data_IF_548823713285
#
_entry.id   IF_548823713285
#
_cell.length_a   1.000
_cell.length_b   1.000
_cell.length_c   1.000
_cell.angle_alpha   90.00
_cell.angle_beta   90.00
_cell.angle_gamma   90.00
#
_symmetry.space_group_name_H-M   'P 1'
#
loop_
_entity.id
_entity.type
_entity.pdbx_description
1 polymer ?
#
# COMPACT_ATOMS: atom_id res chain seq x y z
N UNK A 1 -22.77 -1.41 9.09
CA UNK A 1 -21.49 -2.08 9.72
C UNK A 1 -20.49 -1.48 8.72
N UNK A 2 -19.69 -0.12 9.19
CA UNK A 2 -18.79 0.37 7.87
C UNK A 2 -18.17 -0.62 6.62
N UNK A 3 -18.64 0.30 5.50
CA UNK A 3 -18.20 -0.45 4.54
C UNK A 3 -16.61 -0.74 4.33
N UNK A 4 -15.55 -0.04 5.55
CA UNK A 4 -14.34 -0.06 5.28
C UNK A 4 -14.11 -1.48 6.42
N UNK A 5 -14.76 -1.66 7.21
CA UNK A 5 -14.71 -3.13 8.08
C UNK A 5 -14.89 -4.23 7.30
N UNK A 6 -15.98 -4.05 6.21
CA UNK A 6 -16.27 -5.34 5.62
C UNK A 6 -15.31 -5.85 4.77
N UNK A 7 -14.63 -4.30 4.00
CA UNK A 7 -13.44 -4.89 3.06
C UNK A 7 -12.19 -5.28 3.85
N UNK A 8 -12.05 -4.61 4.73
CA UNK A 8 -10.60 -4.58 5.83
C UNK A 8 -10.62 -6.48 5.85
N UNK A 9 -11.50 -6.90 7.24
CA UNK A 9 -11.44 -8.50 7.62
C UNK A 9 -10.95 -8.77 6.55
N UNK A 10 -11.91 -8.98 5.80
CA UNK A 10 -11.67 -10.55 4.73
C UNK A 10 -10.40 -10.86 3.65
N UNK A 11 -10.02 -9.10 3.71
CA UNK A 11 -8.81 -8.64 2.63
C UNK A 11 -8.07 -9.15 3.31
N UNK A 12 -7.62 -8.81 4.45
CA UNK A 12 -6.34 -9.24 5.58
C UNK A 12 -6.45 -10.75 5.38
N UNK A 13 -7.37 -11.43 5.71
CA UNK A 13 -7.57 -12.88 5.59
C UNK A 13 -7.16 -13.88 4.25
N UNK A 14 -7.70 -13.28 3.31
CA UNK A 14 -7.29 -13.48 1.88
C UNK A 14 -5.71 -13.11 1.66
N UNK A 15 -5.21 -11.98 2.06
CA UNK A 15 -3.89 -11.58 1.79
C UNK A 15 -2.61 -12.49 2.65
N UNK A 16 -2.86 -12.94 3.76
CA UNK A 16 -1.76 -14.09 4.74
C UNK A 16 -2.42 -15.31 4.76
N UNK A 17 -3.57 -15.77 4.14
CA UNK A 17 -3.78 -17.11 3.69
C UNK A 17 -2.93 -17.08 2.65
N UNK A 18 -3.24 -16.46 1.34
CA UNK A 18 -2.68 -16.78 -0.35
C UNK A 18 -0.78 -16.68 0.58
N UNK A 19 -0.51 -15.67 1.03
CA UNK A 19 0.69 -15.30 1.12
C UNK A 19 1.55 -16.50 2.04
N UNK A 20 0.65 -17.36 3.17
CA UNK A 20 1.28 -18.55 3.65
C UNK A 20 0.90 -19.63 2.69
N UNK A 21 -0.08 -19.94 1.94
CA UNK A 21 0.21 -20.94 0.98
C UNK A 21 1.03 -21.26 0.14
N UNK A 22 1.39 -20.01 -0.50
CA UNK A 22 2.23 -19.56 -1.58
C UNK A 22 3.88 -19.88 -0.75
N UNK A 23 3.95 -19.47 0.19
CA UNK A 23 5.10 -19.82 0.63
C UNK A 23 5.23 -21.18 1.30
N UNK A 24 4.03 -21.63 1.50
CA UNK A 24 4.56 -23.25 1.91
C UNK A 24 4.85 -24.35 0.76
N UNK A 25 4.03 -23.87 -0.28
CA UNK A 25 4.37 -24.14 -2.04
C UNK A 25 5.98 -24.13 -2.79
N UNK A 26 6.30 -22.76 -2.73
CA UNK A 26 7.18 -22.45 -2.60
C UNK A 26 8.32 -22.89 -2.36
N UNK A 27 8.66 -22.18 -0.93
CA UNK A 27 9.95 -21.96 -0.04
C UNK A 27 10.29 -23.53 0.93
N UNK A 28 9.46 -24.64 0.53
CA UNK A 28 9.63 -26.05 1.25
C UNK A 28 11.43 -25.86 1.38
N UNK A 29 12.13 -25.09 2.20
CA UNK A 29 13.18 -25.96 3.49
C UNK A 29 14.45 -24.17 2.83
N UNK A 30 13.71 -23.20 2.65
CA UNK A 30 15.24 -22.26 2.29
C UNK A 30 14.58 -21.11 2.89
N UNK A 31 15.34 -19.73 3.30
CA UNK A 31 14.67 -18.95 3.63
C UNK A 31 14.74 -17.68 2.51
N UNK A 32 13.55 -17.21 2.29
CA UNK A 32 13.30 -16.59 1.06
C UNK A 32 14.13 -15.50 0.82
N UNK A 33 14.67 -15.63 -0.89
CA UNK A 33 15.32 -14.51 -1.07
C UNK A 33 14.34 -13.32 -1.27
N UNK A 34 15.03 -12.01 -1.21
CA UNK A 34 14.37 -10.65 -1.24
C UNK A 34 13.53 -10.51 -2.31
N UNK A 35 14.05 -11.01 -3.45
CA UNK A 35 12.97 -11.43 -5.01
C UNK A 35 12.07 -11.80 -4.83
N UNK A 36 12.22 -13.27 -4.06
CA UNK A 36 11.00 -14.04 -4.02
C UNK A 36 10.20 -13.67 -3.32
N UNK A 37 10.24 -13.45 -1.68
CA UNK A 37 9.79 -12.68 -0.88
C UNK A 37 9.10 -11.60 -1.39
N UNK A 38 9.31 -10.79 -2.55
CA UNK A 38 8.27 -9.68 -3.30
C UNK A 38 7.77 -10.32 -4.38
N UNK A 39 7.96 -11.22 -4.85
CA UNK A 39 6.84 -11.91 -5.94
C UNK A 39 5.74 -12.70 -4.94
N UNK A 40 6.20 -13.31 -4.47
CA UNK A 40 5.01 -13.76 -3.33
C UNK A 40 4.44 -12.77 -2.86
N UNK A 41 4.83 -12.11 -1.98
CA UNK A 41 3.52 -10.49 -1.54
C UNK A 41 2.97 -9.90 -2.70
N UNK A 42 3.75 -9.56 -4.20
CA UNK A 42 2.80 -9.14 -4.95
C UNK A 42 1.53 -10.09 -5.52
N UNK A 43 1.99 -11.73 -6.15
CA UNK A 43 0.85 -12.51 -5.83
C UNK A 43 -0.66 -12.67 -5.04
N UNK A 44 -0.10 -12.38 -3.84
CA UNK A 44 -0.84 -12.66 -2.58
C UNK A 44 -1.45 -11.40 -3.09
N UNK A 45 -0.93 -10.31 -3.25
CA UNK A 45 -1.83 -8.76 -3.14
C UNK A 45 -2.86 -8.89 -4.06
N UNK A 46 -1.90 -9.33 -5.84
CA UNK A 46 -2.74 -9.38 -6.85
C UNK A 46 -4.32 -10.38 -6.96
N UNK A 47 -3.94 -11.39 -6.08
CA UNK A 47 -5.26 -12.66 -5.51
C UNK A 47 -5.86 -11.86 -4.84
N UNK A 48 -5.52 -11.35 -3.58
CA UNK A 48 -6.57 -10.70 -2.68
C UNK A 48 -7.20 -9.56 -3.48
N UNK A 49 -6.76 -8.65 -4.61
CA UNK A 49 -7.49 -7.44 -4.99
C UNK A 49 -8.21 -8.10 -5.88
N UNK A 50 -8.39 -9.47 -6.84
CA UNK A 50 -8.98 -9.62 -7.47
C UNK A 50 -10.22 -10.17 -6.69
N UNK A 51 -10.06 -11.27 -5.46
CA UNK A 51 -11.25 -11.57 -4.85
C UNK A 51 -11.95 -10.41 -4.29
N UNK A 52 -11.23 -9.17 -3.58
CA UNK A 52 -12.15 -8.20 -3.29
C UNK A 52 -12.39 -7.27 -4.22
N UNK A 53 -11.81 -6.89 -5.34
CA UNK A 53 -12.38 -5.93 -6.79
C UNK A 53 -13.74 -5.68 -6.31
N UNK A 54 -14.74 -6.86 -6.42
CA UNK A 54 -16.03 -6.28 -6.36
C UNK A 54 -16.77 -5.25 -4.78
N UNK A 55 -16.18 -6.12 -3.66
CA UNK A 55 -16.17 -5.31 -2.56
C UNK A 55 -15.72 -3.74 -2.74
N UNK A 56 -14.45 -3.71 -2.93
CA UNK A 56 -13.36 -2.27 -3.14
C UNK A 56 -14.48 -1.13 -3.96
N UNK A 57 -15.07 -1.91 -5.10
CA UNK A 57 -15.59 -1.18 -5.90
C UNK A 57 -17.11 -0.71 -5.26
N UNK A 58 -18.05 -1.07 -4.82
CA UNK A 58 -18.70 -1.15 -3.91
C UNK A 58 -18.69 0.04 -2.88
N UNK A 59 -17.73 -0.55 -1.87
CA UNK A 59 -17.49 0.72 -0.99
C UNK A 59 -16.70 1.96 -1.38
N UNK A 60 -16.03 1.72 -2.54
CA UNK A 60 -15.55 3.33 -2.89
C UNK A 60 -17.10 4.31 -3.41
N UNK A 61 -17.66 3.50 -3.98
CA UNK A 61 -18.92 4.19 -4.87
C UNK A 61 -19.69 4.47 -3.58
N UNK A 62 -20.13 3.73 -2.51
CA UNK A 62 -20.80 4.02 -1.59
C UNK A 62 -20.42 5.47 -1.19
N UNK A 63 -19.30 5.26 -0.50
CA UNK A 63 -18.17 5.96 0.41
C UNK A 63 -17.95 7.52 -0.77
N UNK A 64 -18.10 7.58 -1.88
CA UNK A 64 -18.06 8.83 -2.48
C UNK A 64 -19.26 9.63 -2.93
N UNK A 65 -20.07 9.38 -1.81
CA UNK A 65 -21.58 10.39 -2.10
C UNK A 65 -21.95 10.40 -3.20
N UNK A 66 -21.59 10.28 -4.83
CA UNK A 66 -21.79 10.84 -5.99
C UNK A 66 -23.59 10.06 -6.54
N UNK A 67 -23.32 8.76 -6.05
CA UNK A 67 -24.57 7.92 -6.71
C UNK A 67 -25.43 8.07 -5.76
N UNK A 68 -25.72 8.62 -4.53
CA UNK A 68 -27.32 8.60 -3.41
C UNK A 68 -27.32 7.00 -3.33
N UNK A 69 -26.68 5.93 -2.92
CA UNK A 69 -26.80 4.74 -2.60
C UNK A 69 -27.56 5.01 -1.08
N UNK A 70 -28.76 4.14 -0.88
CA UNK A 70 -29.42 3.88 0.73
C UNK A 70 -28.51 3.25 0.92
N UNK A 71 -28.37 1.55 0.63
CA UNK A 71 -27.73 0.69 0.82
C UNK A 71 -26.45 0.18 -0.36
N UNK A 72 -25.45 -0.89 0.71
CA UNK A 72 -24.72 -1.54 0.22
C UNK A 72 -25.11 -2.39 -0.90
N UNK A 73 -26.64 -3.08 -0.63
CA UNK A 73 -27.37 -3.98 -1.30
C UNK A 73 -27.78 -3.22 -2.17
N UNK A 74 -28.61 -1.93 -2.63
CA UNK A 74 -28.63 -1.31 -3.51
C UNK A 74 -27.83 -0.91 -4.62
N UNK A 75 -26.93 -0.60 -3.84
CA UNK A 75 -25.26 -0.28 -4.78
C UNK A 75 -24.80 -1.26 -5.52
N UNK A 76 -24.65 -2.15 -4.76
CA UNK A 76 -24.29 -3.38 -5.55
C UNK A 76 -25.76 -4.22 -7.00
N UNK A 77 -26.77 -4.14 -6.45
CA UNK A 77 -28.06 -4.24 -7.68
C UNK A 77 -27.52 -3.10 -8.58
N UNK A 78 -27.63 -1.72 -8.20
CA UNK A 78 -27.48 -0.68 -9.34
C UNK A 78 -26.51 -1.16 -10.36
N UNK A 79 -25.34 -1.45 -9.61
CA UNK A 79 -23.79 -1.33 -10.62
C UNK A 79 -24.20 -2.72 -11.53
N UNK A 80 -24.89 -3.87 -11.06
CA UNK A 80 -25.10 -4.93 -11.88
C UNK A 80 -25.96 -4.75 -12.68
N UNK A 81 -27.26 -4.02 -12.21
CA UNK A 81 -27.90 -3.94 -13.65
C UNK A 81 -27.57 -2.97 -14.61
N UNK A 82 -26.55 -1.74 -14.36
CA UNK A 82 -26.17 -1.14 -15.10
C UNK A 82 -25.08 -0.87 -15.94
N UNK A 83 -23.65 -2.00 -15.17
CA UNK A 83 -22.85 -1.89 -16.04
C UNK A 83 -22.47 -3.73 -15.58
N UNK A 84 -23.66 -4.51 -15.77
CA UNK A 84 -22.95 -5.70 -15.53
C UNK A 84 -21.77 -6.40 -14.50
N UNK A 85 -21.28 -7.62 -14.33
CA UNK A 85 -20.48 -7.99 -13.99
C UNK A 85 -19.13 -7.21 -14.43
N UNK A 86 -18.13 -6.63 -15.51
CA UNK A 86 -17.83 -5.79 -15.59
C UNK A 86 -17.69 -4.08 -14.71
N UNK A 87 -18.84 -3.93 -14.59
CA UNK A 87 -18.68 -2.98 -13.28
C UNK A 87 -18.00 -3.07 -11.90
N UNK A 88 -18.36 -4.43 -11.39
CA UNK A 88 -17.90 -4.91 -10.55
C UNK A 88 -16.48 -5.17 -10.12
N UNK A 89 -15.66 -5.53 -11.37
CA UNK A 89 -13.94 -5.03 -11.50
C UNK A 89 -13.69 -4.03 -12.14
N UNK A 90 -14.27 -3.03 -12.33
CA UNK A 90 -13.84 -1.18 -12.68
C UNK A 90 -13.03 -0.98 -11.86
N UNK A 91 -11.69 -1.32 -12.51
CA UNK A 91 -10.19 -0.41 -11.56
C UNK A 91 -9.39 -1.75 -11.20
N UNK A 92 -9.52 -2.80 -11.69
CA UNK A 92 -9.12 -3.87 -11.43
C UNK A 92 -7.45 -3.85 -12.23
N UNK A 93 -7.65 -3.37 -13.42
CA UNK A 93 -6.19 -3.05 -13.91
C UNK A 93 -5.97 -2.42 -13.63
N UNK A 94 -6.36 -0.73 -13.01
CA UNK A 94 -5.68 -0.04 -12.21
C UNK A 94 -4.92 0.05 -10.84
N UNK A 95 -5.36 -1.42 -10.09
CA UNK A 95 -5.05 -1.78 -8.50
C UNK A 95 -3.74 -2.67 -9.12
N UNK A 96 -3.49 -3.51 -10.22
CA UNK A 96 -2.91 -4.64 -10.87
C UNK A 96 -1.85 -3.47 -11.60
N UNK A 97 -1.88 -2.38 -12.26
CA UNK A 97 -0.82 -1.74 -12.08
C UNK A 97 -0.27 -0.94 -11.65
N UNK A 98 -0.75 0.15 -10.56
CA UNK A 98 0.06 0.04 -9.43
C UNK A 98 0.70 -1.04 -8.56
N UNK A 99 0.14 -2.09 -8.49
CA UNK A 99 1.09 -2.89 -7.52
C UNK A 99 2.38 -3.35 -8.28
N UNK A 100 2.16 -3.52 -9.12
CA UNK A 100 3.36 -3.87 -10.32
C UNK A 100 5.02 -2.97 -10.23
N UNK A 101 4.39 -1.58 -10.60
CA UNK A 101 5.71 -0.71 -10.47
C UNK A 101 6.33 -0.07 -9.02
N UNK A 102 4.77 -0.88 -8.02
CA UNK A 102 4.87 -0.44 -6.67
C UNK A 102 6.34 -1.71 -5.84
N UNK A 103 6.24 -2.91 -6.40
CA UNK A 103 7.14 -3.66 -5.72
C UNK A 103 8.66 -3.27 -6.73
N UNK A 104 9.05 -3.02 -7.87
CA UNK A 104 9.77 -2.77 -8.20
C UNK A 104 10.56 -1.73 -7.29
N UNK A 105 10.17 -0.38 -7.03
CA UNK A 105 10.25 0.74 -6.24
C UNK A 105 10.72 0.27 -5.12
N UNK A 106 9.83 -0.78 -4.33
CA UNK A 106 9.79 -1.35 -2.91
C UNK A 106 11.53 -2.21 -2.85
N UNK A 107 11.51 -2.76 -3.63
CA UNK A 107 12.57 -3.91 -3.77
C UNK A 107 14.15 -2.93 -4.15
N UNK A 108 14.28 -2.29 -4.67
CA UNK A 108 15.69 -1.59 -4.80
C UNK A 108 15.81 -0.87 -3.50
N UNK A 109 14.74 -0.07 -2.43
CA UNK A 109 15.06 0.47 -1.67
C UNK A 109 15.42 -0.43 -0.50
N UNK A 110 15.05 -0.99 -0.92
CA UNK A 110 15.27 -2.54 0.26
C UNK A 110 16.44 -3.35 0.34
N UNK A 111 16.59 -3.14 -0.98
CA UNK A 111 18.30 -3.69 -1.14
C UNK A 111 19.63 -2.98 -0.49
N UNK A 112 19.19 -1.54 -1.11
CA UNK A 112 19.72 -0.90 -0.81
C UNK A 112 20.11 -0.13 0.73
N UNK A 113 18.94 -0.09 1.65
CA UNK A 113 19.00 -0.17 2.93
C UNK A 113 19.35 -1.46 3.72
N UNK A 114 18.96 -2.54 3.20
CA UNK A 114 19.80 -3.42 3.60
C UNK A 114 21.50 -3.92 3.50
N UNK A 115 22.03 -3.19 2.63
CA UNK A 115 23.32 -3.36 2.10
C UNK A 115 24.20 -2.30 3.17
N UNK A 116 23.30 -1.37 3.55
CA UNK A 116 24.26 -0.19 4.16
C UNK A 116 24.06 -0.25 5.60
N UNK A 117 23.06 -1.35 6.00
CA UNK A 117 22.88 -1.82 7.87
C UNK A 117 23.56 -2.68 7.88
N UNK A 118 23.70 -4.04 7.09
CA UNK A 118 24.72 -5.29 7.04
C UNK A 118 26.18 -4.87 6.93
N UNK A 119 26.88 -3.62 6.45
CA UNK A 119 28.35 -3.21 6.12
C UNK A 119 28.37 -2.31 7.73
N UNK A 120 27.42 -1.85 8.39
CA UNK A 120 27.74 -0.98 9.66
C UNK A 120 27.39 -1.08 11.20
N UNK A 121 27.42 -2.96 11.31
CA UNK A 121 26.67 -2.84 12.85
C UNK A 121 27.52 -4.65 12.86
N UNK A 122 28.68 -4.53 13.18
CA UNK A 122 29.77 -5.52 13.83
C UNK A 122 29.40 -4.96 14.89
N UNK A 123 29.08 -4.21 16.11
CA UNK A 123 28.90 -3.98 17.10
C UNK A 123 27.84 -2.96 17.92
N UNK A 124 26.14 -3.71 17.83
CA UNK A 124 25.60 -2.70 18.29
C UNK A 124 25.03 -3.86 19.68
N UNK A 125 24.62 -3.33 20.88
CA UNK A 125 23.76 -3.81 21.95
C UNK A 125 22.80 -4.06 21.99
N UNK A 126 22.17 -5.48 22.51
CA UNK A 126 21.14 -5.80 22.06
C UNK A 126 19.84 -5.24 22.67
N UNK A 127 20.02 -4.37 23.56
CA UNK A 127 19.25 -3.32 24.30
C UNK A 127 18.37 -2.24 23.28
N UNK A 128 19.59 -1.85 22.39
CA UNK A 128 19.48 -0.57 20.97
C UNK A 128 19.20 -0.96 20.19
N UNK A 129 18.68 -2.44 20.05
CA UNK A 129 18.03 -2.71 18.66
C UNK A 129 16.67 -2.24 18.20
N UNK A 130 15.76 -2.34 19.34
CA UNK A 130 14.17 -2.21 18.53
C UNK A 130 14.62 -0.62 18.68
N UNK A 131 15.28 0.17 19.48
CA UNK A 131 15.52 2.26 18.65
C UNK A 131 15.82 2.32 17.71
N UNK A 132 16.63 1.72 17.35
CA UNK A 132 17.65 1.53 16.23
C UNK A 132 16.84 1.18 15.05
N UNK A 133 16.47 0.35 15.08
CA UNK A 133 15.20 -0.62 14.45
C UNK A 133 14.63 0.74 13.91
N UNK A 134 13.70 1.20 14.72
CA UNK A 134 12.83 2.28 15.14
C UNK A 134 12.63 3.32 14.03
N UNK A 135 13.85 3.99 14.40
CA UNK A 135 14.50 5.43 13.68
C UNK A 135 15.69 4.46 12.40
N UNK A 136 15.64 3.84 11.84
CA UNK A 136 16.04 3.24 10.91
C UNK A 136 14.82 3.22 9.96
N UNK A 137 13.71 2.79 10.48
CA UNK A 137 12.37 2.75 10.05
C UNK A 137 11.68 4.01 9.76
N UNK A 138 12.10 5.12 10.51
CA UNK A 138 11.66 6.61 10.18
C UNK A 138 11.95 6.95 9.04
N UNK A 139 13.51 6.79 9.07
CA UNK A 139 14.37 7.31 8.02
C UNK A 139 14.05 6.80 7.07
N UNK A 140 14.15 5.18 6.57
CA UNK A 140 14.13 4.92 5.41
C UNK A 140 12.46 5.30 4.98
N UNK A 141 11.42 4.88 6.03
CA UNK A 141 10.14 5.64 5.42
C UNK A 141 9.85 7.09 4.63
N UNK A 142 10.79 8.11 5.48
CA UNK A 142 10.79 9.69 5.09
C UNK A 142 11.33 9.60 3.36
N UNK A 143 12.67 9.36 3.15
CA UNK A 143 13.26 8.56 2.10
C UNK A 143 12.55 8.52 0.96
N UNK A 144 11.99 7.03 1.43
CA UNK A 144 10.79 6.16 0.15
C UNK A 144 9.25 7.27 -0.12
N UNK A 145 9.46 7.91 1.05
CA UNK A 145 8.51 8.83 1.01
C UNK A 145 9.01 10.42 -0.34
N UNK A 146 9.37 10.56 -0.25
CA UNK A 146 10.41 11.74 -0.96
C UNK A 146 10.38 11.06 -2.36
N UNK A 147 11.27 9.88 -2.47
CA UNK A 147 11.18 9.05 -3.50
C UNK A 147 9.99 8.90 -4.45
N UNK A 148 9.41 8.23 -4.04
CA UNK A 148 7.32 8.34 -4.21
C UNK A 148 6.65 9.55 -4.52
N UNK A 149 7.62 10.63 -3.74
CA UNK A 149 6.37 11.57 -4.02
C UNK A 149 6.07 12.14 -5.22
N UNK A 150 6.61 12.16 -6.59
CA UNK A 150 6.23 12.42 -7.86
C UNK A 150 5.36 11.68 -7.91
N UNK A 151 5.09 10.44 -8.37
CA UNK A 151 4.59 9.22 -8.19
C UNK A 151 3.41 9.57 -7.94
N UNK A 152 2.94 9.51 -6.36
CA UNK A 152 2.07 9.53 -5.95
C UNK A 152 1.07 11.04 -6.13
N UNK A 153 1.85 12.62 -6.76
CA UNK A 153 1.38 13.97 -6.71
C UNK A 153 0.70 13.33 -8.33
N UNK A 154 1.41 12.86 -9.23
CA UNK A 154 0.71 12.87 -10.55
C UNK A 154 -0.42 11.63 -10.32
N UNK A 155 -0.12 10.61 -9.62
CA UNK A 155 -1.79 9.68 -9.51
C UNK A 155 -2.90 10.56 -8.82
N UNK A 156 -2.49 11.29 -7.50
CA UNK A 156 -3.94 12.02 -6.89
C UNK A 156 -4.24 13.18 -8.14
N UNK A 157 -3.54 14.00 -9.10
CA UNK A 157 -3.98 14.68 -9.89
C UNK A 157 -4.91 13.59 -10.85
N UNK A 158 -4.46 12.68 -11.34
CA UNK A 158 -5.13 11.63 -12.43
C UNK A 158 -6.59 11.44 -11.69
N UNK A 159 -6.40 10.58 -10.73
CA UNK A 159 -7.70 10.27 -9.36
C UNK A 159 -8.64 11.85 -8.86
N UNK A 160 -7.77 12.94 -9.00
CA UNK A 160 -9.17 14.13 -8.37
C UNK A 160 -9.40 14.71 -9.86
N UNK A 161 -8.70 14.93 -10.80
CA UNK A 161 -9.63 15.05 -12.29
C UNK A 161 -9.20 14.05 -13.34
N UNK A 162 -9.95 13.15 -13.55
CA UNK A 162 -10.05 11.95 -14.44
C UNK A 162 -10.75 12.44 -16.05
N UNK A 163 -11.24 13.72 -15.90
CA UNK A 163 -11.14 13.92 -17.70
C UNK A 163 -10.47 14.66 -17.92
N UNK A 164 -9.58 15.71 -17.40
CA UNK A 164 -8.39 16.49 -17.57
C UNK A 164 -7.04 15.63 -18.19
N UNK A 165 -7.39 14.18 -17.29
CA UNK A 165 -5.93 13.53 -17.59
C UNK A 165 -6.23 12.17 -17.50
N UNK A 166 -6.15 11.97 -19.15
CA UNK A 166 -6.72 10.44 -19.64
C UNK A 166 -5.27 9.73 -19.92
N UNK A 167 -3.47 10.41 -19.75
CA UNK A 167 -2.53 9.98 -19.83
C UNK A 167 -1.44 10.16 -18.42
N UNK A 168 -0.60 9.53 -18.32
CA UNK A 168 0.71 10.14 -17.20
C UNK A 168 1.20 11.05 -17.92
N UNK A 169 1.83 10.97 -19.27
CA UNK A 169 2.86 11.77 -19.66
C UNK A 169 1.31 13.17 -19.90
N UNK A 170 0.27 13.63 -19.83
CA UNK A 170 -0.84 14.56 -19.95
C UNK A 170 -0.36 15.41 -18.25
N UNK A 171 -0.51 14.13 -17.57
CA UNK A 171 -0.27 14.84 -16.11
C UNK A 171 0.83 15.21 -15.91
N UNK A 172 1.99 14.75 -16.22
CA UNK A 172 3.44 15.14 -16.09
C UNK A 172 3.75 16.20 -16.76
N UNK A 173 3.56 16.71 -18.02
CA UNK A 173 3.62 17.93 -18.65
C UNK A 173 2.73 18.79 -18.24
N UNK A 174 1.79 18.57 -17.84
CA UNK A 174 0.70 19.72 -17.17
C UNK A 174 1.04 20.25 -15.92
N UNK A 175 1.47 19.43 -14.74
CA UNK A 175 1.98 19.52 -13.61
C UNK A 175 3.33 20.21 -13.44
N UNK A 176 4.53 20.08 -14.49
CA UNK A 176 5.50 20.95 -14.79
C UNK A 176 4.70 21.98 -15.14
N UNK A 177 4.16 22.04 -16.68
CA UNK A 177 3.88 23.83 -17.05
C UNK A 177 3.39 24.68 -15.97
N UNK A 178 2.38 23.80 -15.26
CA UNK A 178 1.77 24.56 -14.25
C UNK A 178 2.45 25.11 -12.72
N UNK A 179 3.41 24.27 -12.70
CA UNK A 179 3.69 24.20 -10.95
C UNK A 179 5.26 23.81 -10.57
N UNK A 180 5.98 23.54 -11.78
CA UNK A 180 7.26 23.22 -12.17
C UNK A 180 7.36 22.04 -11.53
N UNK A 181 9.40 21.99 -11.32
CA UNK A 181 9.74 21.05 -10.37
C UNK A 181 9.10 20.73 -8.97
N UNK A 182 8.87 22.01 -8.41
CA UNK A 182 7.98 22.11 -6.97
C UNK A 182 6.71 21.18 -6.61
N UNK A 183 6.01 21.50 -8.00
CA UNK A 183 4.60 20.55 -7.92
C UNK A 183 4.82 19.62 -7.69
N UNK A 184 5.74 18.51 -8.45
CA UNK A 184 6.08 17.21 -7.56
C UNK A 184 6.00 16.79 -6.45
N UNK A 185 6.72 17.63 -5.74
CA UNK A 185 6.91 17.71 -4.25
C UNK A 185 6.21 18.22 -2.93
N UNK A 186 4.94 18.77 -3.94
CA UNK A 186 3.75 19.57 -2.82
C UNK A 186 3.08 18.82 -2.17
N UNK A 187 2.91 18.69 -0.96
CA UNK A 187 2.30 17.71 -0.02
C UNK A 187 3.24 16.61 0.56
N UNK A 188 4.73 16.95 0.51
CA UNK A 188 5.56 16.08 1.17
C UNK A 188 5.52 15.84 2.53
N UNK A 189 5.70 17.02 3.26
CA UNK A 189 5.66 17.46 4.22
C UNK A 189 4.67 16.48 5.38
N UNK A 190 3.15 16.98 4.73
CA UNK A 190 1.86 16.52 5.40
C UNK A 190 1.86 14.56 5.17
N UNK A 191 2.30 14.46 4.30
CA UNK A 191 2.39 13.01 3.61
C UNK A 191 3.30 12.49 4.53
N UNK A 192 4.70 12.73 5.29
CA UNK A 192 5.88 12.38 5.76
C UNK A 192 5.31 12.38 6.82
N UNK A 193 4.79 13.47 7.58
CA UNK A 193 4.25 13.18 9.34
C UNK A 193 3.27 12.14 9.20
N UNK A 194 2.23 11.98 8.53
CA UNK A 194 1.39 11.01 7.96
C UNK A 194 2.20 9.65 8.53
N UNK A 195 2.72 9.42 7.51
CA UNK A 195 3.14 8.01 7.19
C UNK A 195 4.00 7.56 9.11
N UNK A 196 5.02 8.65 9.52
CA UNK A 196 5.56 8.50 10.50
C UNK A 196 4.66 8.17 11.68
N UNK A 197 4.08 9.14 12.25
CA UNK A 197 2.84 8.88 12.88
C UNK A 197 1.98 7.49 13.06
N UNK A 198 1.83 6.98 11.73
CA UNK A 198 1.09 5.81 11.59
C UNK A 198 2.35 4.41 11.89
N UNK A 199 3.39 4.93 11.23
CA UNK A 199 4.65 3.65 12.17
C UNK A 199 4.67 3.78 13.55
N UNK A 200 4.78 5.23 13.96
CA UNK A 200 5.00 4.70 15.74
C UNK A 200 3.68 4.60 16.26
N UNK A 201 2.24 4.87 16.12
CA UNK A 201 1.09 4.38 16.86
C UNK A 201 1.50 2.83 16.15
N UNK A 202 1.41 2.35 15.25
CA UNK A 202 1.55 0.68 14.98
C UNK A 202 2.60 0.13 15.88
N UNK A 203 4.08 0.51 16.04
CA UNK A 203 4.93 0.01 17.25
C UNK A 203 4.25 0.52 18.44
N UNK A 204 3.76 1.74 18.87
CA UNK A 204 3.62 1.50 20.10
C UNK A 204 2.27 1.04 21.01
N UNK A 205 1.46 0.31 19.63
CA UNK A 205 0.41 -0.77 19.55
C UNK A 205 1.09 -2.41 20.20
N UNK A 206 1.99 -2.68 19.03
CA UNK A 206 2.66 -3.85 19.18
C UNK A 206 3.96 -3.83 20.65
N UNK A 207 3.75 -2.95 20.84
CA UNK A 207 4.78 -3.10 22.24
C UNK A 207 4.13 -3.29 23.75
N UNK A 208 3.06 -2.82 23.73
CA UNK A 208 1.63 -3.14 24.38
C UNK A 208 1.39 -4.21 24.39
N UNK A 209 0.97 -4.48 23.01
CA UNK A 209 0.41 -5.84 23.25
C UNK A 209 1.57 -6.99 23.61
N UNK A 210 2.60 -7.42 23.15
CA UNK A 210 3.76 -7.77 23.33
C UNK A 210 3.93 -7.68 25.07
N UNK A 211 3.63 -6.60 25.75
CA UNK A 211 4.16 -6.75 26.96
C UNK A 211 3.12 -7.13 27.83
N UNK A 212 1.85 -7.12 27.11
CA UNK A 212 0.59 -7.70 28.40
C UNK A 212 0.54 -9.08 27.66
N UNK A 213 1.14 -9.68 26.69
CA UNK A 213 1.03 -11.18 26.22
C UNK A 213 2.42 -11.91 27.11
N UNK A 214 3.34 -11.19 27.76
CA UNK A 214 4.26 -11.68 28.81
C UNK A 214 5.23 -12.17 27.58
N UNK A 215 5.30 -11.92 26.27
CA UNK A 215 7.12 -12.17 25.12
C UNK A 215 7.46 -11.13 25.11
N UNK A 216 7.68 -10.40 26.04
CA UNK A 216 8.62 -9.26 26.01
C UNK A 216 9.84 -10.00 27.10
N UNK A 217 10.95 -11.11 27.07
CA UNK A 217 11.58 -11.10 27.84
C UNK A 217 13.07 -10.11 28.01
#
# INVERSE_FOLDING_TARGET
MSPSIVRCVPGVGIYFGTLYSSKQYFLRGHPPTALESVILGMGSRSVAGICMSPITVIKTRYESGKYGYESIYAALKSIYRSEGHRGLFSGLTATLLRDAPFSGIYLMFYSQTKNIVLHGADQLDAAFIPVVNFSCGVFAGILASLVTQPADVIKTHMQLSPVKFQWIGQAVTLIFKNYGLRGFFQGGVPRALRRTLMAAMAWAVYEEMMAKMGLKS
#
